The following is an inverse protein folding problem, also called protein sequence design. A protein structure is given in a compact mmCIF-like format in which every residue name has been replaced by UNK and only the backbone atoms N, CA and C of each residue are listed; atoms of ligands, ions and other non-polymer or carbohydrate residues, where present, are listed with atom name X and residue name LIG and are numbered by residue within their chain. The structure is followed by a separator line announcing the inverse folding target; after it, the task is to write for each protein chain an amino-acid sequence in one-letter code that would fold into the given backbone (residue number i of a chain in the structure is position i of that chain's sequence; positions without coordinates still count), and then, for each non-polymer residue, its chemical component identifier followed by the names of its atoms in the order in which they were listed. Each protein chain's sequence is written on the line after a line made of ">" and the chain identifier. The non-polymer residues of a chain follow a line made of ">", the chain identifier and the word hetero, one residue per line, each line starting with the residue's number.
data_IF_632288613500
#
_entry.id   IF_632288613500
#
_cell.length_a   1.000
_cell.length_b   1.000
_cell.length_c   1.000
_cell.angle_alpha   90.00
_cell.angle_beta   90.00
_cell.angle_gamma   90.00
#
_symmetry.space_group_name_H-M   'P 1'
#
loop_
_entity.id
_entity.type
_entity.pdbx_description
1 polymer ?
#
# COMPACT_ATOMS: atom_id res chain seq x y z
N UNK A 1 -6.81 13.14 3.05
CA UNK A 1 -5.81 12.62 1.99
C UNK A 1 -4.45 12.27 2.34
N UNK A 2 -4.02 11.01 1.38
CA UNK A 2 -3.07 10.22 1.63
C UNK A 2 -1.70 10.74 2.08
N UNK A 3 -0.93 10.36 2.23
CA UNK A 3 0.12 10.82 3.36
C UNK A 3 1.29 9.88 3.09
N UNK A 4 2.73 10.83 2.72
CA UNK A 4 3.95 9.51 2.96
C UNK A 4 4.17 10.32 4.10
N UNK A 5 4.53 8.97 5.05
CA UNK A 5 4.91 8.92 6.67
C UNK A 5 6.31 8.20 6.50
N UNK A 6 6.88 8.77 7.87
CA UNK A 6 8.02 7.67 7.91
C UNK A 6 7.56 6.43 8.96
N UNK A 7 8.17 5.28 7.70
CA UNK A 7 7.89 3.80 9.02
C UNK A 7 9.26 3.80 9.86
N UNK A 8 9.20 3.43 10.83
CA UNK A 8 10.47 3.02 11.74
C UNK A 8 10.16 1.47 11.95
N UNK A 9 10.47 0.48 11.64
CA UNK A 9 10.49 -0.68 11.27
C UNK A 9 11.84 -1.38 12.24
N UNK A 10 11.60 -2.06 13.50
CA UNK A 10 12.55 -2.76 14.61
C UNK A 10 13.42 -4.20 13.87
N UNK A 11 14.34 -4.21 13.21
CA UNK A 11 15.09 -5.12 12.90
C UNK A 11 16.16 -5.53 14.06
N UNK A 12 15.84 -6.75 14.62
CA UNK A 12 17.04 -7.13 15.63
C UNK A 12 17.35 -6.05 16.65
N UNK A 13 16.90 -4.91 17.04
CA UNK A 13 17.33 -3.75 17.94
C UNK A 13 17.33 -3.00 17.52
N UNK A 14 17.86 -2.94 16.23
CA UNK A 14 18.19 -1.82 15.31
C UNK A 14 16.87 -1.02 15.10
N UNK A 15 16.75 0.10 14.77
CA UNK A 15 15.71 1.07 13.76
C UNK A 15 15.73 1.41 12.39
N UNK A 16 15.39 1.00 11.90
CA UNK A 16 14.84 1.27 10.10
C UNK A 16 14.62 1.96 9.86
N UNK A 17 14.29 3.31 9.24
CA UNK A 17 13.36 4.68 9.05
C UNK A 17 13.25 4.49 7.38
N UNK A 18 12.51 4.48 7.12
CA UNK A 18 11.86 4.96 5.43
C UNK A 18 10.84 5.28 5.64
N UNK A 19 10.65 6.32 4.20
CA UNK A 19 9.49 6.81 3.56
C UNK A 19 8.08 5.63 3.66
N UNK A 20 7.22 5.87 3.23
CA UNK A 20 6.07 4.67 3.13
C UNK A 20 4.58 5.80 2.99
N UNK A 21 3.66 5.18 2.31
CA UNK A 21 2.70 5.57 2.10
C UNK A 21 1.67 5.30 3.02
N UNK A 22 0.28 6.10 3.42
CA UNK A 22 -0.82 5.69 4.05
C UNK A 22 -1.55 6.50 3.59
N UNK A 23 -3.28 5.64 4.04
CA UNK A 23 -4.45 6.37 3.67
C UNK A 23 -4.47 7.37 4.90
N UNK A 24 -5.71 8.65 4.64
CA UNK A 24 -6.24 8.95 5.92
C UNK A 24 -7.47 8.86 6.18
N UNK A 25 -8.12 7.78 5.56
CA UNK A 25 -9.18 7.46 5.96
C UNK A 25 -9.06 5.90 4.89
N UNK A 26 -10.57 4.92 5.94
CA UNK A 26 -10.16 3.85 5.37
C UNK A 26 -11.29 3.53 3.78
N UNK A 27 -10.29 2.50 3.37
CA UNK A 27 -10.56 2.09 1.64
C UNK A 27 -11.60 0.95 1.96
N UNK A 28 -12.64 0.68 1.36
CA UNK A 28 -13.16 -0.55 1.45
C UNK A 28 -14.75 -0.18 1.66
N UNK A 29 -15.30 -1.66 1.07
CA UNK A 29 -17.39 -1.75 1.69
C UNK A 29 -17.46 -1.04 3.31
N UNK A 30 -18.49 -0.12 2.34
CA UNK A 30 -18.35 0.80 3.67
C UNK A 30 -17.21 1.99 4.44
N UNK A 31 -16.31 1.90 3.54
CA UNK A 31 -14.93 2.63 4.41
C UNK A 31 -15.65 4.52 3.61
N UNK A 32 -15.06 5.02 3.82
CA UNK A 32 -15.22 6.87 3.67
C UNK A 32 -14.52 7.33 1.81
N UNK A 33 -13.60 6.15 1.81
CA UNK A 33 -13.35 6.33 -0.13
C UNK A 33 -13.00 7.31 -0.43
N UNK A 34 -11.99 8.20 0.33
CA UNK A 34 -11.61 9.73 -0.39
C UNK A 34 -11.07 9.35 -1.56
N UNK A 35 -10.92 10.04 -2.71
CA UNK A 35 -10.73 9.95 -3.97
C UNK A 35 -9.05 9.58 -3.86
N UNK A 36 -8.23 10.28 -3.27
CA UNK A 36 -6.78 9.67 -2.86
C UNK A 36 -6.43 8.96 -2.41
N UNK A 37 -7.52 7.96 -1.12
CA UNK A 37 -6.78 7.31 -0.53
C UNK A 37 -7.24 6.01 -1.27
N UNK A 38 -8.30 5.89 -2.09
CA UNK A 38 -8.93 5.00 -3.33
C UNK A 38 -7.45 5.03 -4.22
N UNK A 39 -7.06 6.42 -5.08
CA UNK A 39 -6.42 6.10 -6.07
C UNK A 39 -4.71 5.62 -5.55
N UNK A 40 -4.40 5.59 -4.18
CA UNK A 40 -3.30 4.93 -3.34
C UNK A 40 -3.47 3.70 -3.30
N UNK A 41 -4.31 3.35 -2.86
CA UNK A 41 -4.83 1.87 -2.99
C UNK A 41 -4.68 1.14 -4.51
N UNK A 42 -5.40 1.44 -5.37
CA UNK A 42 -5.16 1.23 -6.29
C UNK A 42 -3.96 1.05 -7.07
N UNK A 43 -3.40 2.51 -7.16
CA UNK A 43 -1.60 2.44 -7.44
C UNK A 43 -0.62 1.32 -6.89
N UNK A 44 -0.74 1.27 -5.55
CA UNK A 44 0.09 0.20 -4.87
C UNK A 44 -0.03 -1.29 -5.39
N UNK A 45 -1.33 -1.60 -5.23
CA UNK A 45 -1.88 -2.71 -5.55
C UNK A 45 -1.26 -3.15 -6.87
N UNK A 46 -1.50 -2.27 -8.07
CA UNK A 46 -0.89 -2.17 -9.32
C UNK A 46 0.51 -2.29 -9.87
N UNK A 47 1.56 -1.39 -8.76
CA UNK A 47 2.72 -1.38 -8.37
C UNK A 47 3.33 -2.67 -8.00
N UNK A 48 2.18 -3.34 -7.15
CA UNK A 48 3.21 -4.68 -6.36
C UNK A 48 2.90 -5.44 -7.30
N UNK A 49 1.64 -5.68 -8.21
CA UNK A 49 1.65 -6.79 -9.29
C UNK A 49 2.56 -6.87 -10.79
N UNK A 50 3.30 -5.46 -10.95
CA UNK A 50 4.31 -5.18 -11.93
C UNK A 50 5.41 -5.84 -11.85
N UNK A 51 6.12 -6.23 -10.22
CA UNK A 51 7.35 -6.39 -9.66
C UNK A 51 7.06 -7.95 -9.23
N UNK A 52 6.16 -8.36 -9.25
CA UNK A 52 5.91 -10.21 -8.71
C UNK A 52 5.25 -10.69 -9.33
N UNK A 53 4.93 -11.80 -10.18
CA UNK A 53 4.46 -13.07 -11.01
C UNK A 53 3.57 -13.35 -10.16
N UNK A 54 3.61 -13.46 -8.61
CA UNK A 54 2.73 -14.08 -7.81
C UNK A 54 1.13 -12.86 -7.78
N UNK A 55 1.56 -11.43 -7.61
CA UNK A 55 0.81 -10.52 -8.19
C UNK A 55 -0.02 -9.98 -9.47
N UNK A 56 0.65 -10.63 -10.80
CA UNK A 56 0.06 -10.36 -12.31
C UNK A 56 -1.41 -10.18 -12.33
N UNK A 57 -2.00 -10.95 -11.34
CA UNK A 57 -3.51 -10.60 -11.41
C UNK A 57 -4.12 -9.28 -10.68
N UNK A 58 -2.93 -8.41 -10.05
CA UNK A 58 -3.22 -6.68 -9.84
C UNK A 58 -2.79 -5.80 -10.87
N UNK A 59 -2.43 -6.46 -11.79
CA UNK A 59 -1.58 -5.99 -13.01
C UNK A 59 -3.04 -4.88 -13.49
N UNK A 60 -3.71 -3.97 -13.61
CA UNK A 60 -4.85 -3.45 -14.37
C UNK A 60 -4.15 -3.01 -15.69
N UNK A 61 -4.90 -2.87 -16.91
CA UNK A 61 -4.78 -2.41 -17.95
C UNK A 61 -5.23 -0.80 -17.82
N UNK A 62 -6.21 -0.68 -16.26
CA UNK A 62 -6.58 1.00 -16.53
C UNK A 62 -5.30 1.76 -15.10
N UNK A 63 -5.46 2.90 -15.22
CA UNK A 63 -4.86 3.91 -14.46
C UNK A 63 -5.74 3.66 -13.05
N UNK A 64 -5.43 4.34 -11.75
CA UNK A 64 -5.88 4.77 -10.74
C UNK A 64 -7.20 5.16 -11.03
N UNK A 65 -8.07 5.83 -10.72
CA UNK A 65 -9.09 6.29 -10.63
C UNK A 65 -9.54 7.28 -9.61
N UNK A 66 -9.27 6.58 -8.44
CA UNK A 66 -9.64 7.01 -7.15
C UNK A 66 -11.36 6.86 -6.97
N UNK A 67 -12.14 5.90 -7.92
CA UNK A 67 -13.08 5.62 -7.72
C UNK A 67 -12.96 4.41 -7.12
N UNK A 68 -13.92 4.04 -5.42
CA UNK A 68 -14.57 2.46 -5.22
C UNK A 68 -15.36 2.19 -6.17
N UNK A 69 -14.75 0.55 -7.32
CA UNK A 69 -15.76 0.46 -7.68
C UNK A 69 -15.72 -1.18 -7.62
N UNK A 70 -16.48 -2.20 -7.71
CA UNK A 70 -16.70 -3.81 -7.91
C UNK A 70 -15.40 -4.02 -7.75
N UNK A 71 -14.26 -3.50 -8.85
CA UNK A 71 -13.14 -4.31 -9.38
C UNK A 71 -12.37 -3.70 -7.87
N UNK A 72 -12.05 -2.72 -7.38
CA UNK A 72 -11.21 -2.65 -6.61
C UNK A 72 -11.74 -3.37 -5.29
N UNK A 73 -12.87 -3.30 -5.16
CA UNK A 73 -13.37 -3.86 -3.61
C UNK A 73 -12.85 -5.51 -3.84
N UNK A 74 -12.91 -6.49 -4.99
CA UNK A 74 -12.31 -7.64 -5.03
C UNK A 74 -11.24 -7.78 -4.88
N UNK A 75 -10.35 -6.63 -5.35
CA UNK A 75 -8.74 -6.66 -5.34
C UNK A 75 -8.17 -6.84 -4.16
N UNK A 76 -8.75 -5.36 -3.70
CA UNK A 76 -8.68 -5.58 -1.84
C UNK A 76 -9.40 -6.67 -1.48
N UNK A 77 -10.21 -7.69 -1.38
CA UNK A 77 -10.29 -8.56 -1.03
C UNK A 77 -9.59 -10.36 -1.30
N UNK A 78 -9.30 -10.06 -2.40
CA UNK A 78 -8.36 -10.91 -3.40
C UNK A 78 -6.95 -10.90 -2.42
N UNK A 79 -6.64 -9.64 -2.55
CA UNK A 79 -5.15 -9.40 -1.68
C UNK A 79 -5.47 -10.15 -0.15
N UNK A 80 -6.44 -10.08 0.88
CA UNK A 80 -6.39 -10.12 1.95
C UNK A 80 -6.64 -11.51 2.09
N UNK A 81 -7.32 -12.04 1.19
CA UNK A 81 -7.70 -13.71 0.98
C UNK A 81 -6.11 -14.51 0.93
N UNK A 82 -5.78 -13.95 0.15
CA UNK A 82 -4.01 -14.48 -0.68
C UNK A 82 -3.17 -14.68 0.93
N UNK A 83 -2.91 -13.13 1.41
CA UNK A 83 -2.02 -12.86 2.94
C UNK A 83 -2.80 -13.17 4.18
N UNK A 84 -4.00 -13.60 4.16
CA UNK A 84 -5.03 -13.76 5.49
C UNK A 84 -3.90 -14.14 6.41
N UNK A 85 -2.80 -15.19 6.55
CA UNK A 85 -1.98 -15.02 7.61
C UNK A 85 -0.73 -14.31 7.97
N UNK A 86 -0.49 -13.15 7.08
CA UNK A 86 -0.04 -12.24 7.52
C UNK A 86 -0.60 -10.79 7.78
N UNK A 87 -2.13 -11.35 7.65
CA UNK A 87 -2.57 -9.88 8.14
C UNK A 87 -3.24 -9.54 9.73
N UNK A 88 -3.80 -8.50 10.45
CA UNK A 88 -4.45 -8.62 11.28
C UNK A 88 -5.88 -8.78 11.21
N UNK A 89 -6.60 -8.55 9.71
CA UNK A 89 -8.13 -8.95 9.65
C UNK A 89 -8.35 -9.10 8.35
N UNK A 90 -9.17 -9.59 7.74
CA UNK A 90 -9.84 -9.85 6.42
C UNK A 90 -10.97 -9.20 6.49
N UNK A 91 -11.17 -7.92 6.76
CA UNK A 91 -13.11 -7.19 7.01
C UNK A 91 -12.61 -7.01 5.27
N UNK A 92 -11.62 -6.96 4.15
CA UNK A 92 -12.24 -5.88 2.99
C UNK A 92 -12.05 -4.47 2.98
N UNK A 93 -10.72 -4.27 4.39
CA UNK A 93 -10.80 -2.48 4.32
C UNK A 93 -9.43 -2.46 4.72
N UNK A 94 -9.05 -1.11 4.16
CA UNK A 94 -8.13 -0.58 4.16
C UNK A 94 -7.25 0.52 4.85
N UNK A 95 -7.25 -0.17 6.33
CA UNK A 95 -7.02 1.12 7.70
C UNK A 95 -5.95 2.16 7.22
N UNK A 96 -6.41 3.73 7.75
CA UNK A 96 -5.04 4.00 8.02
C UNK A 96 -3.97 3.45 9.30
N UNK A 97 -2.86 3.44 8.84
CA UNK A 97 -2.30 2.91 10.13
C UNK A 97 -1.47 4.70 11.36
N UNK A 98 -1.48 3.98 11.92
CA UNK A 98 -0.24 4.95 12.76
C UNK A 98 1.07 4.84 13.08
N UNK A 99 2.12 4.93 11.48
CA UNK A 99 3.01 4.99 11.65
C UNK A 99 3.97 6.14 12.63
N UNK A 100 3.84 7.13 13.27
CA UNK A 100 4.37 7.97 13.76
C UNK A 100 4.42 7.58 15.76
N UNK A 101 5.43 7.29 16.13
CA UNK A 101 5.78 7.23 17.38
C UNK A 101 5.77 5.20 17.68
N UNK A 102 6.17 4.65 16.83
CA UNK A 102 5.47 3.38 16.87
C UNK A 102 6.57 2.61 16.19
N UNK A 103 7.45 1.56 17.55
CA UNK A 103 8.30 0.77 16.69
C UNK A 103 7.56 -0.46 16.00
N UNK A 104 7.83 -0.95 14.55
CA UNK A 104 6.62 -1.91 14.24
C UNK A 104 7.70 -3.35 14.13
N UNK A 105 7.28 -4.14 14.95
CA UNK A 105 7.96 -5.36 14.58
C UNK A 105 7.34 -6.02 13.38
N UNK A 106 8.95 -6.44 12.68
CA UNK A 106 8.73 -7.82 11.61
C UNK A 106 7.93 -9.01 12.18
N UNK A 107 7.68 -9.57 12.89
CA UNK A 107 7.08 -10.33 13.35
C UNK A 107 6.14 -10.68 13.42
N UNK A 108 4.90 -10.95 12.85
CA UNK A 108 3.53 -11.31 12.98
C UNK A 108 3.11 -11.01 12.08
N UNK A 109 1.34 -10.75 12.04
CA UNK A 109 0.57 -10.04 11.24
C UNK A 109 0.32 -8.45 11.30
N UNK A 110 0.22 -8.45 10.12
CA UNK A 110 0.57 -6.55 9.53
C UNK A 110 -1.06 -6.24 9.40
N UNK A 111 -0.90 -4.99 9.55
CA UNK A 111 -2.31 -4.40 8.96
C UNK A 111 -1.93 -3.99 7.24
N UNK A 112 -3.10 -4.38 6.12
CA UNK A 112 -3.01 -4.52 4.81
C UNK A 112 -2.17 -3.16 4.43
N UNK A 113 -2.35 -1.74 4.47
CA UNK A 113 -1.57 -0.46 4.42
C UNK A 113 0.19 -0.83 4.51
N UNK A 114 0.02 -1.81 5.61
CA UNK A 114 1.50 -2.19 6.56
C UNK A 114 2.14 -3.07 5.47
N UNK A 115 1.37 -4.39 4.67
CA UNK A 115 2.02 -5.28 4.18
C UNK A 115 1.96 -4.94 2.52
N UNK A 116 0.89 -3.85 2.06
CA UNK A 116 0.87 -3.42 0.79
C UNK A 116 2.39 -2.31 0.88
N UNK A 117 2.62 -1.60 1.77
CA UNK A 117 4.01 -0.70 2.05
C UNK A 117 5.47 -2.15 1.38
N UNK A 118 5.36 -3.07 2.50
CA UNK A 118 6.44 -4.18 2.13
C UNK A 118 6.81 -4.65 0.69
N UNK A 119 5.13 -5.36 0.47
CA UNK A 119 5.22 -5.92 -1.22
C UNK A 119 5.80 -4.45 -2.42
N UNK A 120 5.27 -3.55 -2.06
CA UNK A 120 5.76 -2.53 -2.92
C UNK A 120 7.50 -2.26 -2.82
N UNK A 121 8.24 -1.93 -1.69
CA UNK A 121 9.28 -2.47 -1.22
C UNK A 121 10.05 -3.43 -2.33
N UNK A 122 9.69 -4.75 -2.21
CA UNK A 122 9.67 -5.80 -2.76
C UNK A 122 9.72 -6.01 -4.51
N UNK A 123 8.78 -5.49 -4.99
CA UNK A 123 8.18 -4.89 -5.77
C UNK A 123 9.52 -4.55 -6.29
N UNK A 124 9.63 -2.95 -6.50
CA UNK A 124 10.81 -2.20 -6.66
C UNK A 124 12.10 -2.70 -7.04
N UNK A 125 12.46 -3.26 -6.30
CA UNK A 125 13.67 -3.90 -6.37
C UNK A 125 14.04 -4.49 -7.55
N UNK A 126 12.43 -5.76 -8.25
CA UNK A 126 12.37 -6.80 -9.25
C UNK A 126 12.47 -6.16 -10.40
N UNK A 127 11.67 -4.58 -10.29
CA UNK A 127 11.48 -3.94 -11.82
C UNK A 127 13.00 -3.12 -11.90
N UNK A 128 13.98 -3.04 -10.91
CA UNK A 128 15.02 -2.07 -11.30
C UNK A 128 14.81 -0.59 -11.07
N UNK A 129 13.88 -0.09 -10.25
CA UNK A 129 13.48 1.00 -10.12
C UNK A 129 14.02 1.55 -8.49
N UNK A 130 14.98 0.95 -8.29
CA UNK A 130 15.49 1.63 -6.85
C UNK A 130 15.04 0.62 -5.74
N UNK A 131 16.22 0.82 -4.79
CA UNK A 131 15.53 0.83 -3.00
C UNK A 131 14.85 1.46 -2.64
N UNK A 132 14.43 3.06 -3.14
CA UNK A 132 13.15 3.90 -2.46
C UNK A 132 12.01 3.21 -3.48
N UNK A 133 11.07 2.89 -3.28
CA UNK A 133 9.90 2.59 -3.97
C UNK A 133 8.76 3.46 -4.12
N UNK A 134 8.42 4.87 -3.51
CA UNK A 134 7.91 5.50 -3.70
C UNK A 134 8.09 6.65 -4.51
N UNK A 135 9.17 6.98 -4.85
CA UNK A 135 9.59 7.87 -6.48
C UNK A 135 9.10 6.93 -7.40
N UNK A 136 9.77 5.56 -7.36
CA UNK A 136 8.99 4.51 -8.57
C UNK A 136 7.35 4.57 -8.45
N UNK A 137 6.95 4.27 -7.83
CA UNK A 137 5.04 4.76 -7.82
C UNK A 137 4.77 6.01 -7.88
N UNK A 138 4.89 6.96 -7.88
CA UNK A 138 5.14 8.56 -8.37
C UNK A 138 5.38 8.76 -9.57
N UNK A 139 6.38 8.26 -10.46
CA UNK A 139 6.66 8.35 -11.76
C UNK A 139 5.85 7.10 -12.55
N UNK A 140 5.54 5.88 -11.69
CA UNK A 140 4.62 5.52 -13.07
C UNK A 140 2.94 5.52 -12.69
N UNK A 141 2.66 6.40 -11.82
CA UNK A 141 1.17 6.34 -11.41
C UNK A 141 1.10 8.57 -11.14
N UNK A 142 1.48 8.83 -11.87
CA UNK A 142 1.60 10.70 -11.45
C UNK A 142 0.55 11.32 -11.58
N UNK A 143 -0.90 10.72 -11.78
CA UNK A 143 -2.08 11.09 -11.12
C UNK A 143 -1.90 11.26 -9.77
N UNK A 144 -1.50 9.93 -8.66
CA UNK A 144 -1.37 10.37 -7.89
C UNK A 144 -0.53 11.55 -6.93
N UNK A 145 0.43 12.32 -7.50
CA UNK A 145 1.00 13.33 -6.84
C UNK A 145 -0.03 14.41 -6.13
N UNK A 146 -1.03 14.54 -6.47
CA UNK A 146 -1.85 16.18 -5.98
C UNK A 146 -2.26 15.32 -4.63
N UNK A 147 -2.36 14.01 -4.82
CA UNK A 147 -2.77 13.68 -3.48
C UNK A 147 -2.39 12.82 -2.16
N UNK A 148 -1.10 12.96 -2.78
CA UNK A 148 0.27 12.89 -1.48
C UNK A 148 0.50 14.24 -0.80
N UNK A 149 0.00 14.29 0.16
CA UNK A 149 1.21 15.20 1.30
C UNK A 149 2.14 14.29 2.22
N UNK A 150 3.18 15.29 1.92
CA UNK A 150 4.38 14.68 3.19
C UNK A 150 3.63 15.47 4.27
N UNK A 151 3.93 14.36 5.32
CA UNK A 151 3.51 14.73 6.60
C UNK A 151 4.86 15.13 7.40
#
# INVERSE_FOLDING_TARGET
>A
MARIEIITEDLDGKDYKRPGFNVSETVGGGGRNLIGDVMLVQAAMQFIGLGAPEFVRFVRKRKPTGKFDAETGREIWEFQRTWRFKLLAMDGLVHPASFENRRLKLGGPKMMIKLLNTFALLSSSSIREGTDYLPALQRRFPELRPFLAEK
#
